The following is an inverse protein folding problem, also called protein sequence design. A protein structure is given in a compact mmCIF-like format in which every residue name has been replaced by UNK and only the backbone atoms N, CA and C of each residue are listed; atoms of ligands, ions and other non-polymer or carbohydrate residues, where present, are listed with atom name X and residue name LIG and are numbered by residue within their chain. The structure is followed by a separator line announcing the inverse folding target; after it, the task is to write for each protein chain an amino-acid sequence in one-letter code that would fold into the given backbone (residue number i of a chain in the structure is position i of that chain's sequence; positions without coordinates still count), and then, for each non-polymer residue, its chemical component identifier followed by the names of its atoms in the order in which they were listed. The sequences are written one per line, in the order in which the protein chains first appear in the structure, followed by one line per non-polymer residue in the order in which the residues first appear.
data_IF_981459659912
#
_entry.id   IF_981459659912
#
_cell.length_a   1.000
_cell.length_b   1.000
_cell.length_c   1.000
_cell.angle_alpha   90.00
_cell.angle_beta   90.00
_cell.angle_gamma   90.00
#
_symmetry.space_group_name_H-M   'P 1'
#
loop_
_entity.id
_entity.type
_entity.pdbx_description
1 polymer ?
#
# COMPACT_ATOMS: atom_id res chain seq x y z
N UNK A 1 41.84 -21.03 15.30
CA UNK A 1 42.11 -20.16 14.46
C UNK A 1 40.39 -19.34 14.43
N UNK A 2 40.55 -18.09 15.07
CA UNK A 2 39.47 -17.28 15.02
C UNK A 2 39.62 -16.12 14.36
N UNK A 3 39.03 -16.31 13.23
CA UNK A 3 38.99 -15.19 11.94
C UNK A 3 38.19 -14.06 12.64
N UNK A 4 39.04 -12.90 12.60
CA UNK A 4 38.83 -11.69 13.36
C UNK A 4 37.42 -11.22 12.49
N UNK A 5 35.95 -11.20 12.96
CA UNK A 5 34.96 -10.88 12.51
C UNK A 5 34.74 -9.49 11.55
N UNK A 6 35.74 -8.66 11.25
CA UNK A 6 35.87 -7.57 10.29
C UNK A 6 36.22 -8.22 9.10
N UNK A 7 37.14 -9.75 9.11
CA UNK A 7 37.34 -10.29 7.73
C UNK A 7 35.56 -10.65 7.36
N UNK A 8 35.05 -11.47 8.04
CA UNK A 8 33.95 -12.13 7.31
C UNK A 8 32.70 -10.79 6.76
N UNK A 9 32.63 -9.70 7.58
CA UNK A 9 31.70 -8.89 7.05
C UNK A 9 31.79 -8.58 6.00
N UNK A 10 33.26 -8.09 5.47
CA UNK A 10 33.87 -7.66 4.40
C UNK A 10 33.47 -8.64 3.20
N UNK A 11 33.97 -9.98 3.32
CA UNK A 11 33.65 -10.98 2.14
C UNK A 11 31.81 -10.51 2.27
N UNK A 12 31.29 -10.97 3.30
CA UNK A 12 29.96 -10.81 3.08
C UNK A 12 29.08 -9.93 2.29
N UNK A 13 29.94 -8.33 2.74
CA UNK A 13 29.44 -7.43 1.75
C UNK A 13 29.77 -7.80 0.41
N UNK A 14 31.04 -8.04 -0.17
CA UNK A 14 31.36 -8.53 -1.29
C UNK A 14 30.51 -9.32 -2.03
N UNK A 15 30.57 -10.31 -1.32
CA UNK A 15 28.94 -11.47 -1.93
C UNK A 15 27.74 -10.68 -2.64
N UNK A 16 27.29 -9.79 -1.79
CA UNK A 16 25.78 -9.09 -1.83
C UNK A 16 26.03 -8.34 -2.96
N UNK A 17 27.43 -7.48 -2.74
CA UNK A 17 27.52 -6.68 -4.15
C UNK A 17 27.75 -7.41 -5.40
N UNK A 18 28.24 -8.53 -5.31
CA UNK A 18 27.85 -9.36 -6.36
C UNK A 18 27.07 -9.86 -6.65
N UNK A 19 26.08 -10.49 -5.99
CA UNK A 19 24.39 -11.04 -6.02
C UNK A 19 23.95 -9.94 -6.91
N UNK A 20 23.81 -8.62 -6.79
CA UNK A 20 23.14 -7.44 -7.09
C UNK A 20 23.94 -6.76 -8.28
N UNK A 21 24.83 -7.37 -8.41
CA UNK A 21 25.37 -7.02 -9.85
C UNK A 21 24.59 -7.34 -11.15
N UNK A 22 24.58 -6.40 -12.42
CA UNK A 22 23.83 -6.65 -13.72
C UNK A 22 24.24 -7.95 -14.19
N UNK A 23 25.14 -8.62 -14.26
CA UNK A 23 25.60 -10.23 -14.26
C UNK A 23 24.68 -11.37 -13.52
N UNK A 24 24.26 -11.01 -12.22
CA UNK A 24 23.60 -11.77 -11.71
C UNK A 24 22.22 -11.49 -11.97
N UNK A 25 21.28 -10.34 -12.89
CA UNK A 25 20.50 -9.96 -12.68
C UNK A 25 19.16 -11.14 -12.94
N UNK A 26 19.40 -12.02 -14.31
CA UNK A 26 18.67 -13.00 -14.58
C UNK A 26 18.65 -13.92 -13.56
N UNK A 27 19.56 -14.21 -12.79
CA UNK A 27 19.20 -15.28 -12.03
C UNK A 27 18.23 -14.72 -10.77
N UNK A 28 18.68 -13.42 -9.90
CA UNK A 28 17.48 -13.23 -9.05
C UNK A 28 15.84 -12.77 -9.30
N UNK A 29 15.99 -12.51 -11.25
CA UNK A 29 14.73 -12.51 -11.84
C UNK A 29 13.90 -14.14 -11.77
N UNK A 30 14.85 -14.70 -11.91
CA UNK A 30 14.32 -16.22 -11.72
C UNK A 30 13.69 -16.49 -10.06
N UNK A 31 14.72 -16.11 -9.52
CA UNK A 31 14.09 -16.42 -8.30
C UNK A 31 12.83 -15.80 -7.43
N UNK A 32 13.16 -14.49 -7.96
CA UNK A 32 11.53 -13.74 -7.92
C UNK A 32 10.65 -14.22 -8.76
N UNK A 33 10.72 -14.73 -9.55
CA UNK A 33 9.35 -15.62 -10.34
C UNK A 33 8.76 -16.39 -9.84
N UNK A 34 9.98 -17.25 -9.27
CA UNK A 34 9.56 -18.83 -8.36
C UNK A 34 8.60 -18.01 -7.22
N UNK A 35 9.60 -17.43 -6.60
CA UNK A 35 9.05 -17.08 -5.26
C UNK A 35 7.28 -16.07 -5.64
N UNK A 36 7.39 -15.58 -6.43
CA UNK A 36 5.83 -15.09 -7.16
C UNK A 36 4.47 -15.82 -7.40
N UNK A 37 5.00 -17.28 -7.86
CA UNK A 37 4.65 -18.33 -8.56
C UNK A 37 4.04 -19.48 -7.36
N UNK A 38 4.96 -19.81 -6.47
CA UNK A 38 4.57 -19.59 -4.85
C UNK A 38 3.67 -19.22 -3.96
N UNK A 39 3.93 -17.93 -3.88
CA UNK A 39 3.17 -17.08 -3.27
C UNK A 39 1.98 -16.69 -3.57
N UNK A 40 1.45 -17.32 -5.41
CA UNK A 40 0.29 -16.65 -5.88
C UNK A 40 -0.58 -18.37 -5.71
N UNK A 41 0.12 -19.46 -5.94
CA UNK A 41 -0.82 -20.81 -6.56
C UNK A 41 -0.25 -21.92 -5.24
N UNK A 42 -0.03 -21.59 -4.50
CA UNK A 42 0.67 -22.55 -3.53
C UNK A 42 -0.63 -22.82 -2.54
N UNK A 43 -0.85 -24.37 -2.06
CA UNK A 43 -1.84 -24.12 -1.35
C UNK A 43 -1.63 -24.50 -0.39
N UNK A 44 0.01 -24.55 0.30
CA UNK A 44 0.53 -24.49 1.81
C UNK A 44 0.22 -23.43 2.23
N UNK A 45 -0.54 -23.28 3.10
CA UNK A 45 -0.66 -21.96 4.04
C UNK A 45 0.79 -21.73 4.69
N UNK A 46 1.60 -22.46 5.20
CA UNK A 46 3.38 -22.57 5.89
C UNK A 46 4.10 -21.85 4.89
N UNK A 47 3.96 -22.39 3.26
CA UNK A 47 4.86 -22.22 2.55
C UNK A 47 5.13 -20.70 1.82
N UNK A 48 3.54 -20.30 1.60
CA UNK A 48 3.03 -18.95 1.08
C UNK A 48 4.18 -17.96 2.02
N UNK A 49 3.95 -18.43 3.67
CA UNK A 49 4.10 -17.09 4.32
C UNK A 49 5.90 -17.18 4.31
N UNK A 50 6.14 -18.46 4.02
CA UNK A 50 8.06 -18.67 4.21
C UNK A 50 8.54 -18.04 3.09
N UNK A 51 7.59 -18.16 2.00
CA UNK A 51 7.99 -17.73 0.33
C UNK A 51 7.95 -15.98 0.03
N UNK A 52 7.34 -15.39 1.12
CA UNK A 52 6.88 -13.97 1.07
C UNK A 52 8.13 -13.45 2.08
N UNK A 53 8.67 -13.92 2.88
CA UNK A 53 9.20 -13.57 3.62
C UNK A 53 10.73 -14.44 2.82
N UNK A 54 10.78 -15.12 2.08
CA UNK A 54 12.42 -15.33 1.39
C UNK A 54 12.19 -14.02 0.81
N UNK A 55 11.17 -13.69 0.10
CA UNK A 55 11.27 -12.53 -1.15
C UNK A 55 11.45 -11.40 -0.69
N UNK A 56 10.90 -10.99 1.12
CA UNK A 56 10.96 -10.10 1.16
C UNK A 56 13.19 -9.72 1.83
N UNK A 57 13.68 -10.87 2.27
CA UNK A 57 15.29 -11.45 2.47
C UNK A 57 15.82 -10.83 1.28
N UNK A 58 15.34 -11.47 0.53
CA UNK A 58 15.60 -11.61 -1.11
C UNK A 58 16.01 -9.81 -1.63
N UNK A 59 14.63 -9.36 -1.31
CA UNK A 59 14.94 -7.59 -1.79
C UNK A 59 15.26 -6.50 -0.49
N UNK A 60 15.89 -7.56 0.34
CA UNK A 60 17.10 -6.80 1.61
C UNK A 60 16.30 -5.93 3.12
N UNK A 61 14.98 -6.14 2.68
CA UNK A 61 13.79 -5.38 2.92
C UNK A 61 13.31 -6.09 4.36
N UNK A 62 13.49 -7.13 4.70
CA UNK A 62 12.93 -7.91 5.88
C UNK A 62 13.09 -6.85 6.71
N UNK A 63 12.15 -7.17 8.40
CA UNK A 63 12.25 -7.05 9.14
C UNK A 63 12.58 -7.77 10.29
N UNK A 64 13.84 -7.97 11.24
CA UNK A 64 13.64 -8.93 12.42
C UNK A 64 12.31 -8.95 12.84
N UNK A 65 12.42 -10.31 13.70
CA UNK A 65 11.67 -10.33 14.50
C UNK A 65 11.81 -9.30 15.82
N UNK A 66 10.90 -8.55 16.36
CA UNK A 66 11.03 -7.48 17.59
C UNK A 66 12.66 -8.40 18.65
N UNK A 67 12.51 -9.76 18.84
CA UNK A 67 13.26 -10.37 19.91
C UNK A 67 14.15 -10.82 19.69
N UNK A 68 15.05 -10.42 18.33
CA UNK A 68 16.17 -10.41 17.96
C UNK A 68 16.47 -8.73 18.23
N UNK A 69 17.28 -8.57 19.53
CA UNK A 69 18.32 -7.70 19.41
C UNK A 69 19.49 -7.51 18.60
N UNK A 70 19.31 -8.28 17.44
CA UNK A 70 20.43 -7.95 16.68
C UNK A 70 20.40 -6.38 15.91
N UNK A 71 21.21 -5.95 16.27
CA UNK A 71 22.03 -4.89 15.72
C UNK A 71 22.62 -5.28 13.96
N UNK A 72 21.72 -5.08 12.75
CA UNK A 72 22.36 -5.73 12.00
C UNK A 72 22.61 -4.20 11.68
N UNK A 73 24.05 -4.62 11.29
CA UNK A 73 24.66 -3.28 10.34
C UNK A 73 23.95 -2.60 9.52
N UNK A 74 23.13 -1.35 9.25
CA UNK A 74 23.28 -0.66 8.20
C UNK A 74 23.86 -1.06 7.17
N UNK A 75 22.92 -1.77 5.72
CA UNK A 75 23.58 -1.60 4.82
C UNK A 75 24.15 -1.10 4.65
N UNK A 76 25.31 -0.98 3.79
CA UNK A 76 25.70 0.31 2.89
C UNK A 76 24.68 1.10 2.50
N UNK A 77 24.31 2.48 2.49
CA UNK A 77 23.71 2.89 1.43
C UNK A 77 23.79 2.83 -0.23
N UNK A 78 25.35 2.23 -0.41
CA UNK A 78 25.75 2.27 -2.10
C UNK A 78 25.20 0.50 -2.69
N UNK A 79 25.11 -0.10 -1.35
CA UNK A 79 24.36 -1.91 -1.74
C UNK A 79 22.74 -1.31 -1.63
N UNK A 80 22.34 -0.89 -0.56
CA UNK A 80 20.71 -0.54 -0.43
C UNK A 80 20.37 -0.04 -2.18
N UNK A 81 21.29 0.70 -2.71
CA UNK A 81 20.93 1.48 -3.99
C UNK A 81 20.57 0.68 -5.03
N UNK A 82 22.17 -0.58 -5.55
CA UNK A 82 22.23 -1.39 -6.14
C UNK A 82 21.18 -2.29 -6.06
N UNK A 83 20.30 -2.63 -4.57
CA UNK A 83 19.45 -3.98 -4.63
C UNK A 83 18.24 -3.03 -5.38
N UNK A 84 17.86 -1.84 -4.89
CA UNK A 84 16.72 -1.09 -5.43
C UNK A 84 16.92 -1.09 -7.21
N UNK A 85 17.85 -0.90 -7.57
CA UNK A 85 18.00 -0.60 -9.27
C UNK A 85 18.14 -1.84 -9.65
N UNK A 86 18.68 -3.21 -9.35
CA UNK A 86 18.14 -4.63 -9.36
C UNK A 86 16.47 -5.08 -9.41
N UNK A 87 15.94 -4.75 -8.40
CA UNK A 87 14.88 -4.61 -8.44
C UNK A 87 13.46 -3.96 -8.84
N UNK A 88 14.05 -2.80 -9.47
CA UNK A 88 13.48 -1.99 -10.46
C UNK A 88 12.62 -2.69 -11.58
N UNK A 89 13.65 -3.89 -11.84
CA UNK A 89 13.60 -4.96 -13.22
C UNK A 89 12.43 -5.79 -12.87
N UNK A 90 11.93 -6.17 -11.73
CA UNK A 90 11.02 -7.28 -10.87
C UNK A 90 9.56 -6.20 -11.00
N UNK A 91 10.09 -5.08 -10.36
CA UNK A 91 8.68 -4.34 -9.69
C UNK A 91 7.39 -4.54 -10.38
N UNK A 92 7.32 -4.28 -11.75
CA UNK A 92 5.78 -4.05 -12.06
C UNK A 92 5.16 -6.38 -12.26
N UNK A 93 5.89 -7.19 -12.13
CA UNK A 93 5.92 -8.02 -11.73
C UNK A 93 5.80 -8.77 -9.99
N UNK A 94 6.16 -8.48 -9.66
CA UNK A 94 6.31 -8.89 -7.60
C UNK A 94 4.63 -7.62 -7.60
N UNK A 95 4.52 -6.31 -7.91
CA UNK A 95 3.25 -5.33 -7.54
C UNK A 95 2.18 -5.89 -7.59
N UNK A 96 2.10 -6.52 -9.42
CA UNK A 96 0.56 -7.30 -9.74
C UNK A 96 0.27 -8.68 -9.12
N UNK A 97 1.49 -9.34 -9.17
CA UNK A 97 1.23 -10.88 -8.56
C UNK A 97 1.02 -10.82 -6.60
N UNK A 98 1.46 -9.83 -6.06
CA UNK A 98 1.24 -9.52 -4.48
C UNK A 98 -0.26 -8.77 -4.75
N UNK A 99 -0.40 -7.72 -5.55
CA UNK A 99 -1.78 -7.04 -5.35
C UNK A 99 -2.73 -8.07 -5.55
N UNK A 100 -2.57 -9.12 -6.63
CA UNK A 100 -3.55 -10.05 -6.30
C UNK A 100 -3.72 -11.40 -5.31
N UNK A 101 -2.84 -11.18 -4.78
CA UNK A 101 -2.54 -12.35 -3.50
C UNK A 101 -3.36 -11.43 -1.49
N UNK A 102 -3.39 -9.91 -2.25
CA UNK A 102 -3.86 -9.05 -1.18
C UNK A 102 -4.93 -8.68 -1.47
N UNK A 103 -5.67 -8.85 -2.41
CA UNK A 103 -7.25 -8.99 -3.12
C UNK A 103 -7.50 -10.62 -3.08
N UNK A 104 -6.85 -11.42 -2.85
CA UNK A 104 -7.71 -12.64 -2.86
C UNK A 104 -8.71 -12.70 -1.99
N UNK A 105 -9.33 -14.22 -2.30
CA UNK A 105 -10.87 -14.45 -1.76
C UNK A 105 -10.39 -15.16 0.15
N UNK A 106 -10.91 -15.08 1.19
CA UNK A 106 -10.59 -15.08 2.47
C UNK A 106 -10.34 -16.35 2.73
N UNK A 107 -10.22 -17.47 1.95
CA UNK A 107 -9.89 -18.76 1.93
C UNK A 107 -8.35 -18.64 2.21
N UNK A 108 -7.80 -18.25 1.57
CA UNK A 108 -6.13 -17.59 1.48
C UNK A 108 -5.81 -17.81 2.93
N UNK A 109 -6.53 -16.95 3.93
CA UNK A 109 -6.78 -16.40 5.66
C UNK A 109 -5.87 -15.17 5.52
N UNK A 110 -6.27 -14.31 6.42
CA UNK A 110 -5.38 -13.19 6.78
C UNK A 110 -4.10 -12.93 6.73
N UNK A 111 -3.29 -14.44 7.33
CA UNK A 111 -1.85 -13.81 7.27
C UNK A 111 -1.30 -13.88 6.36
N UNK A 112 -1.59 -14.39 5.41
CA UNK A 112 -1.03 -14.37 4.13
C UNK A 112 -1.51 -13.34 3.27
N UNK A 113 -2.50 -12.81 3.55
CA UNK A 113 -2.63 -11.19 3.25
C UNK A 113 -2.29 -10.41 4.30
N UNK A 114 -1.60 -10.45 5.45
CA UNK A 114 -0.93 -9.48 5.92
C UNK A 114 0.59 -9.55 5.59
N UNK A 115 1.19 -10.69 5.13
CA UNK A 115 2.55 -11.01 4.97
C UNK A 115 2.61 -10.31 3.25
N UNK A 116 2.00 -10.32 2.43
CA UNK A 116 1.59 -10.19 1.24
C UNK A 116 1.75 -8.46 0.90
N UNK A 117 0.58 -7.63 1.84
CA UNK A 117 0.56 -6.44 2.39
C UNK A 117 1.98 -6.09 2.32
N UNK A 118 2.83 -6.36 3.73
CA UNK A 118 4.04 -6.34 4.04
C UNK A 118 5.10 -6.10 2.86
N UNK A 119 5.20 -7.52 2.19
CA UNK A 119 6.25 -7.73 1.21
C UNK A 119 6.08 -6.39 0.08
N UNK A 120 4.79 -6.19 -0.65
CA UNK A 120 3.91 -5.28 -1.49
C UNK A 120 4.81 -3.93 -0.82
N UNK A 121 4.45 -3.29 0.29
CA UNK A 121 4.57 -2.20 0.85
C UNK A 121 6.60 -1.74 0.45
N UNK A 122 7.19 -3.02 1.69
CA UNK A 122 8.49 -3.00 1.32
C UNK A 122 9.23 -2.65 0.19
N UNK A 123 9.23 -3.63 -0.61
CA UNK A 123 9.71 -3.35 -1.86
C UNK A 123 9.39 -2.07 -2.70
N UNK A 124 8.27 -1.82 -2.76
CA UNK A 124 7.68 -0.65 -3.08
C UNK A 124 8.31 0.59 -2.53
N UNK A 125 8.81 0.45 -1.56
CA UNK A 125 9.32 1.60 -0.41
C UNK A 125 10.95 1.69 -1.19
N UNK A 126 11.50 0.49 -0.53
CA UNK A 126 12.60 0.35 -1.42
C UNK A 126 13.31 0.64 -2.76
N UNK A 127 12.32 0.13 -3.66
CA UNK A 127 12.58 0.94 -5.10
C UNK A 127 12.12 2.35 -4.92
N UNK A 128 11.59 2.97 -4.58
CA UNK A 128 10.65 4.10 -4.89
C UNK A 128 10.63 4.60 -3.76
N UNK A 129 11.94 4.79 -2.99
CA UNK A 129 12.32 5.75 -2.00
C UNK A 129 13.32 7.16 -2.69
N UNK A 130 12.15 8.35 -2.01
CA UNK A 130 12.69 9.46 -2.46
C UNK A 130 14.39 9.67 -2.02
N UNK A 131 15.02 8.78 -1.28
CA UNK A 131 16.03 8.78 -0.72
C UNK A 131 17.24 8.10 -1.74
N UNK A 132 16.61 7.22 -1.94
CA UNK A 132 17.14 6.02 -3.28
C UNK A 132 17.48 6.80 -4.03
N UNK A 133 16.38 7.72 -5.23
CA UNK A 133 16.12 8.22 -6.31
C UNK A 133 16.84 9.82 -6.04
N UNK A 134 17.65 10.18 -5.46
CA UNK A 134 17.89 11.81 -5.03
C UNK A 134 19.21 11.53 -6.39
N UNK A 135 19.39 12.60 -7.01
CA UNK A 135 19.94 12.93 -8.56
C UNK A 135 21.57 12.97 -8.10
N UNK A 136 22.21 13.12 -7.24
CA UNK A 136 23.23 13.69 -6.94
C UNK A 136 24.43 12.23 -6.67
N UNK A 137 24.06 10.74 -6.97
CA UNK A 137 24.91 9.31 -6.66
C UNK A 137 24.52 8.89 -8.16
N UNK A 138 23.25 8.98 -8.56
CA UNK A 138 23.45 8.27 -9.78
C UNK A 138 24.28 8.19 -11.25
N UNK A 139 25.42 9.33 -10.93
CA UNK A 139 26.51 9.25 -11.98
C UNK A 139 27.81 8.49 -11.41
N UNK A 140 27.81 8.19 -9.94
CA UNK A 140 29.16 7.60 -9.65
C UNK A 140 29.29 6.23 -9.64
N UNK A 141 27.96 5.28 -9.48
CA UNK A 141 28.09 3.93 -9.69
C UNK A 141 28.30 3.07 -10.65
N UNK A 142 28.07 3.88 -12.07
CA UNK A 142 28.53 3.55 -13.43
C UNK A 142 29.86 3.27 -13.82
N UNK A 143 30.62 3.59 -12.99
CA UNK A 143 32.11 3.85 -13.48
C UNK A 143 33.34 2.79 -12.96
N UNK A 144 33.15 1.29 -12.27
CA UNK A 144 34.40 0.75 -11.97
C UNK A 144 34.30 -0.70 -12.50
N UNK A 145 33.22 -1.57 -12.27
CA UNK A 145 33.25 -2.91 -12.23
C UNK A 145 32.66 -3.83 -13.69
N UNK A 146 32.06 -3.14 -14.63
CA UNK A 146 30.96 -3.79 -15.67
C UNK A 146 31.39 -3.68 -16.73
N UNK A 147 33.15 -3.55 -17.36
CA UNK A 147 33.21 -3.48 -18.54
C UNK A 147 33.10 -5.06 -19.71
N UNK A 148 33.11 -5.77 -18.96
CA UNK A 148 32.96 -7.20 -19.81
C UNK A 148 31.10 -7.44 -19.85
N UNK A 149 30.73 -6.39 -19.24
CA UNK A 149 28.84 -7.15 -19.00
C UNK A 149 28.23 -6.90 -20.60
N UNK A 150 27.82 -7.98 -21.27
CA UNK A 150 27.13 -8.10 -22.72
C UNK A 150 25.97 -7.20 -22.98
N UNK A 151 26.10 -6.33 -24.11
CA UNK A 151 24.71 -5.57 -23.84
C UNK A 151 23.46 -5.61 -23.97
N UNK A 152 23.00 -7.07 -24.26
CA UNK A 152 21.99 -7.51 -23.70
C UNK A 152 21.90 -7.85 -22.09
N UNK A 153 22.56 -8.05 -21.43
CA UNK A 153 22.10 -8.26 -20.27
C UNK A 153 22.15 -6.38 -19.21
N UNK A 154 23.03 -5.67 -19.70
CA UNK A 154 22.36 -4.22 -20.03
C UNK A 154 21.05 -3.94 -19.86
N UNK A 155 20.60 -4.39 -21.06
CA UNK A 155 19.18 -3.87 -21.50
C UNK A 155 18.17 -4.19 -20.57
N UNK A 156 18.45 -5.21 -19.86
CA UNK A 156 17.23 -5.70 -18.82
C UNK A 156 17.28 -5.24 -17.91
N UNK A 157 18.44 -4.45 -17.08
CA UNK A 157 18.12 -3.37 -16.32
C UNK A 157 17.32 -2.13 -16.41
N UNK A 158 16.62 -2.02 -15.48
CA UNK A 158 15.89 -0.80 -15.82
C UNK A 158 16.20 0.29 -15.17
N UNK A 159 16.76 1.41 -15.78
CA UNK A 159 17.55 2.43 -15.30
C UNK A 159 16.48 3.50 -14.74
N UNK A 160 15.95 3.60 -13.10
CA UNK A 160 14.90 4.56 -12.67
C UNK A 160 15.26 6.08 -12.75
N UNK A 161 15.30 6.64 -13.92
CA UNK A 161 14.90 8.06 -14.45
C UNK A 161 13.85 8.51 -14.16
N UNK A 162 13.90 9.80 -14.03
CA UNK A 162 12.60 10.62 -13.60
C UNK A 162 11.18 9.99 -14.69
N UNK A 163 11.31 9.82 -15.51
CA UNK A 163 10.56 9.12 -16.55
C UNK A 163 9.83 8.18 -16.14
N UNK A 164 10.94 7.27 -15.68
CA UNK A 164 10.72 6.02 -15.25
C UNK A 164 9.74 5.69 -14.28
N UNK A 165 9.99 6.75 -13.15
CA UNK A 165 10.26 7.01 -11.66
C UNK A 165 8.31 7.60 -12.13
N UNK A 166 8.12 8.58 -13.02
CA UNK A 166 6.82 9.25 -12.89
C UNK A 166 5.65 8.15 -13.98
N UNK A 167 6.45 7.72 -15.04
CA UNK A 167 5.13 6.44 -14.87
C UNK A 167 4.90 5.29 -14.41
N UNK A 168 5.96 4.78 -13.88
CA UNK A 168 5.68 3.53 -13.05
C UNK A 168 4.61 3.59 -11.57
N UNK A 169 4.83 5.29 -10.90
CA UNK A 169 3.98 6.09 -9.98
C UNK A 169 2.80 5.94 -10.28
N UNK A 170 2.38 6.37 -11.35
CA UNK A 170 0.75 6.17 -11.54
C UNK A 170 0.62 5.02 -12.05
N UNK A 171 1.46 3.72 -12.33
CA UNK A 171 0.97 2.39 -12.57
C UNK A 171 0.33 1.81 -11.22
N UNK A 172 1.55 2.20 -10.06
CA UNK A 172 1.53 1.85 -8.85
C UNK A 172 -0.12 2.43 -8.17
N UNK A 173 -0.21 3.61 -8.28
CA UNK A 173 -1.61 4.52 -7.92
C UNK A 173 -2.70 3.67 -8.32
N UNK A 174 -2.88 3.18 -9.47
CA UNK A 174 -3.91 2.13 -10.04
C UNK A 174 -3.90 0.98 -9.05
N UNK A 175 -2.78 0.27 -8.91
CA UNK A 175 -2.82 -0.58 -7.72
C UNK A 175 -2.96 -0.39 -6.59
N UNK A 176 -2.60 0.37 -6.08
CA UNK A 176 -2.79 1.22 -4.37
C UNK A 176 -4.19 1.48 -4.52
N UNK A 177 -5.02 2.00 -5.19
CA UNK A 177 -6.60 2.14 -5.06
C UNK A 177 -6.93 1.05 -4.94
N UNK A 178 -6.84 -0.28 -5.49
CA UNK A 178 -7.55 -1.33 -5.62
C UNK A 178 -6.90 -2.12 -3.84
N UNK A 179 -5.76 -2.23 -3.77
CA UNK A 179 -5.34 -2.21 -2.37
C UNK A 179 -6.11 -1.49 -1.24
N UNK A 180 -6.49 -0.05 -1.45
CA UNK A 180 -7.52 0.34 -1.00
C UNK A 180 -9.03 -0.44 -0.74
N UNK A 181 -9.23 -0.96 -1.44
CA UNK A 181 -10.45 -0.85 -1.06
C UNK A 181 -10.87 -2.61 -0.53
N UNK A 182 -9.70 -2.96 0.36
CA UNK A 182 -9.18 -4.24 1.30
C UNK A 182 -10.21 -2.97 3.04
N UNK A 183 -9.99 -2.07 2.73
CA UNK A 183 -9.92 -1.24 4.03
C UNK A 183 -11.12 -1.58 5.42
N UNK A 184 -11.86 -2.37 4.25
CA UNK A 184 -13.22 -3.02 5.01
C UNK A 184 -12.59 -4.50 5.77
N UNK A 185 -11.79 -5.39 5.73
CA UNK A 185 -11.53 -6.50 5.58
C UNK A 185 -12.01 -6.81 6.48
N UNK A 186 -12.08 -7.97 7.18
CA UNK A 186 -13.16 -8.21 8.16
C UNK A 186 -11.88 -8.84 9.95
N UNK A 187 -10.85 -9.37 9.21
CA UNK A 187 -9.74 -9.14 10.44
C UNK A 187 -9.21 -7.78 10.12
N UNK A 188 -8.75 -7.20 12.08
CA UNK A 188 -8.25 -5.85 11.91
C UNK A 188 -6.85 -6.57 11.83
N UNK A 189 -6.21 -7.54 11.44
CA UNK A 189 -4.53 -7.33 11.29
C UNK A 189 -4.46 -7.13 10.25
N UNK A 190 -5.21 -7.51 8.98
CA UNK A 190 -5.40 -6.80 7.88
C UNK A 190 -5.51 -5.86 7.74
N UNK A 191 -6.27 -4.88 8.19
CA UNK A 191 -6.71 -3.52 8.30
C UNK A 191 -5.14 -3.05 8.93
N UNK A 192 -4.39 -3.65 10.43
CA UNK A 192 -3.37 -2.85 10.28
C UNK A 192 -1.93 -3.08 9.92
N UNK A 193 -1.93 -3.95 8.91
CA UNK A 193 -1.33 -4.40 7.94
C UNK A 193 -1.32 -3.28 6.61
N UNK A 194 -2.44 -2.39 6.67
CA UNK A 194 -2.75 -1.74 5.53
C UNK A 194 -2.83 -0.11 6.06
N UNK A 195 -2.65 -0.21 7.30
CA UNK A 195 -2.07 1.48 7.92
C UNK A 195 -0.98 1.26 7.52
N UNK A 196 0.10 0.21 8.06
CA UNK A 196 1.54 -0.15 7.74
C UNK A 196 2.05 0.21 6.44
N UNK A 197 1.01 0.23 5.40
CA UNK A 197 1.31 0.19 4.25
C UNK A 197 1.16 1.33 3.65
N UNK A 198 0.52 1.91 3.92
CA UNK A 198 -0.18 3.01 3.89
C UNK A 198 1.46 4.31 4.45
N UNK A 199 1.69 4.20 5.56
CA UNK A 199 2.54 4.89 6.40
C UNK A 199 3.52 4.78 5.82
N UNK A 200 4.24 3.79 5.32
CA UNK A 200 5.48 2.95 4.98
C UNK A 200 5.25 3.71 3.39
N UNK A 201 4.62 3.95 2.71
CA UNK A 201 4.93 4.94 1.41
C UNK A 201 4.69 6.60 1.83
N UNK A 202 3.86 6.66 2.48
CA UNK A 202 3.87 8.21 2.90
C UNK A 202 5.23 8.63 3.32
N UNK A 203 5.99 7.86 4.21
CA UNK A 203 6.98 8.29 4.56
C UNK A 203 8.40 8.44 4.07
N UNK A 204 8.29 7.70 3.13
CA UNK A 204 9.38 6.78 2.32
C UNK A 204 9.53 7.18 1.00
N UNK A 205 7.82 7.67 -0.08
CA UNK A 205 8.33 7.75 -1.13
C UNK A 205 7.19 9.15 -1.28
N UNK A 206 7.13 9.92 -0.08
CA UNK A 206 6.36 11.62 -0.43
C UNK A 206 6.54 12.16 -1.63
N UNK A 207 7.94 12.14 -2.32
CA UNK A 207 7.36 12.74 -3.82
C UNK A 207 7.80 11.91 -4.88
N UNK A 208 8.33 10.50 -4.78
CA UNK A 208 8.14 9.99 -6.05
C UNK A 208 6.61 8.82 -6.39
N UNK A 209 6.11 9.01 -4.76
CA UNK A 209 4.38 8.48 -5.23
C UNK A 209 4.05 9.54 -4.83
N UNK A 210 4.27 10.97 -4.70
CA UNK A 210 3.06 12.24 -4.55
C UNK A 210 1.42 11.80 -5.03
N UNK A 211 1.34 11.26 -6.34
CA UNK A 211 0.08 11.01 -6.94
C UNK A 211 -1.13 9.67 -6.16
N UNK A 212 0.12 9.09 -4.99
CA UNK A 212 -0.56 7.74 -4.43
C UNK A 212 -1.01 8.90 -2.97
N UNK A 213 -0.56 9.72 -2.66
CA UNK A 213 -0.88 10.46 -1.40
C UNK A 213 -2.65 10.61 -0.81
N UNK A 214 -3.01 10.29 -1.59
CA UNK A 214 -4.63 11.24 -1.67
C UNK A 214 -5.44 9.68 -1.23
N UNK A 215 -5.18 8.67 -2.18
CA UNK A 215 -5.30 7.24 -1.74
C UNK A 215 -4.83 6.68 -0.60
N UNK A 216 -3.55 6.89 -0.03
CA UNK A 216 -3.02 6.50 0.71
C UNK A 216 -3.59 6.91 2.19
N UNK A 217 -3.68 8.32 2.25
CA UNK A 217 -4.51 9.19 3.16
C UNK A 217 -6.09 8.59 2.92
N UNK A 218 -6.96 8.33 2.22
CA UNK A 218 -7.88 7.51 2.18
C UNK A 218 -8.01 6.43 3.69
N UNK A 219 -7.31 5.89 3.17
CA UNK A 219 -6.92 4.28 3.76
C UNK A 219 -6.79 4.43 5.30
N UNK A 220 -5.66 5.70 5.78
CA UNK A 220 -5.82 6.32 7.25
C UNK A 220 -7.13 6.51 7.64
N UNK A 221 -7.88 7.80 6.72
CA UNK A 221 -8.94 8.20 7.57
C UNK A 221 -9.96 7.11 7.09
N UNK A 222 -10.40 5.79 6.69
CA UNK A 222 -10.95 5.18 6.63
C UNK A 222 -10.69 4.12 8.41
N UNK A 223 -9.80 4.33 8.53
CA UNK A 223 -9.03 3.62 9.92
C UNK A 223 -8.94 4.06 11.02
N UNK A 224 -9.31 5.45 11.02
CA UNK A 224 -9.45 6.40 11.93
C UNK A 224 -10.07 6.05 13.33
N UNK A 225 -11.29 4.86 13.19
CA UNK A 225 -12.21 4.62 14.18
C UNK A 225 -12.35 3.33 14.00
N UNK A 226 -11.60 2.42 13.78
CA UNK A 226 -11.28 0.88 13.84
C UNK A 226 -12.06 0.83 15.63
N UNK A 227 -12.65 -0.38 15.41
CA UNK A 227 -13.41 -1.25 16.45
C UNK A 227 -12.11 -1.82 17.52
N UNK A 228 -11.16 -1.71 17.04
CA UNK A 228 -9.33 -2.11 17.53
C UNK A 228 -8.52 -1.26 17.85
N UNK A 229 -8.70 -1.09 18.94
CA UNK A 229 -7.76 0.09 19.37
C UNK A 229 -6.07 -0.19 18.95
N UNK A 230 -5.67 -1.01 18.86
CA UNK A 230 -4.48 -1.70 17.37
C UNK A 230 -4.23 -1.04 16.28
N UNK A 231 -5.56 -0.68 15.58
CA UNK A 231 -5.59 -0.13 14.53
C UNK A 231 -5.81 1.06 14.40
N UNK A 232 -6.90 1.65 15.03
CA UNK A 232 -7.30 3.20 15.97
C UNK A 232 -6.14 4.00 16.19
N UNK A 233 -5.34 3.39 17.01
CA UNK A 233 -4.36 4.32 17.36
C UNK A 233 -3.13 4.37 16.80
N UNK A 234 -2.77 3.42 16.07
CA UNK A 234 -1.76 3.10 15.58
C UNK A 234 -1.71 4.36 13.82
N UNK A 235 -3.38 4.53 13.34
CA UNK A 235 -3.81 5.22 12.25
C UNK A 235 -3.45 6.92 13.06
N UNK A 236 -4.12 6.99 14.23
CA UNK A 236 -3.68 8.55 14.62
C UNK A 236 -2.53 9.10 14.93
N UNK A 237 -1.53 7.94 15.47
CA UNK A 237 0.09 8.13 15.72
C UNK A 237 0.36 8.65 14.08
N UNK A 238 0.19 7.93 12.87
CA UNK A 238 0.97 8.11 11.72
C UNK A 238 0.26 9.19 10.77
N UNK A 239 -1.20 9.53 11.58
CA UNK A 239 -1.31 10.96 10.58
C UNK A 239 -0.89 11.64 11.21
N UNK A 240 -0.51 11.70 12.38
CA UNK A 240 0.07 12.76 13.59
C UNK A 240 1.78 13.02 13.11
N UNK A 241 1.97 11.84 12.63
CA UNK A 241 4.00 12.14 12.30
C UNK A 241 3.40 12.26 10.87
N UNK A 242 2.55 11.83 9.56
CA UNK A 242 2.40 12.75 8.78
C UNK A 242 2.24 14.04 8.60
N UNK A 243 1.36 14.63 9.42
CA UNK A 243 1.06 16.13 9.61
C UNK A 243 2.41 17.22 9.97
N UNK A 244 3.20 16.31 10.88
CA UNK A 244 4.59 17.03 11.35
C UNK A 244 5.55 16.75 10.83
N UNK A 245 5.69 16.31 9.20
CA UNK A 245 6.95 15.74 8.53
C UNK A 245 6.09 17.07 7.27
N UNK A 246 5.14 17.32 7.22
CA UNK A 246 4.42 18.42 6.23
C UNK A 246 4.13 19.68 6.71
N UNK A 247 4.58 19.99 7.65
CA UNK A 247 4.43 21.31 8.28
C UNK A 247 4.65 22.39 7.53
N UNK A 248 5.66 22.16 6.89
CA UNK A 248 6.08 23.45 5.64
C UNK A 248 5.89 23.12 4.30
N UNK A 249 4.85 22.30 4.06
CA UNK A 249 4.14 21.74 2.74
C UNK A 249 2.64 21.86 2.61
N UNK A 250 2.10 21.06 1.78
CA UNK A 250 0.88 21.43 1.54
C UNK A 250 -0.04 20.34 2.79
N UNK A 251 -0.76 21.21 3.73
CA UNK A 251 -1.04 20.87 5.23
C UNK A 251 -2.13 19.75 4.80
N UNK A 252 -1.87 19.01 5.86
CA UNK A 252 -2.70 17.32 5.99
C UNK A 252 -4.31 17.80 6.15
N UNK A 253 -4.42 18.62 6.47
CA UNK A 253 -5.89 19.29 6.75
C UNK A 253 -5.93 19.61 5.17
N UNK A 254 -6.00 20.82 4.63
CA UNK A 254 -5.85 21.19 3.08
C UNK A 254 -6.43 19.61 2.03
N UNK A 255 -5.57 19.13 2.26
CA UNK A 255 -6.03 17.40 1.32
C UNK A 255 -6.78 17.14 1.90
N UNK A 256 -7.78 16.64 3.30
CA UNK A 256 -9.23 16.03 3.75
C UNK A 256 -9.99 16.84 3.43
N UNK A 257 -9.95 18.20 3.35
CA UNK A 257 -10.74 19.44 2.81
C UNK A 257 -11.22 18.90 1.36
N UNK A 258 -10.51 18.94 0.56
CA UNK A 258 -10.56 18.44 -0.79
C UNK A 258 -11.34 17.24 -1.54
N UNK A 259 -10.37 15.86 -0.51
CA UNK A 259 -10.79 14.62 -0.55
C UNK A 259 -12.19 14.62 0.32
N UNK A 260 -12.56 15.57 0.93
CA UNK A 260 -13.93 15.46 1.21
C UNK A 260 -14.83 16.42 0.53
N UNK A 261 -14.87 16.96 -0.02
CA UNK A 261 -15.61 17.72 -1.09
C UNK A 261 -15.36 17.01 -2.49
N UNK A 262 -14.35 16.27 -2.95
CA UNK A 262 -14.71 15.19 -3.80
C UNK A 262 -15.61 14.11 -3.68
N UNK A 263 -15.46 13.57 -1.86
CA UNK A 263 -16.51 12.31 -1.82
C UNK A 263 -18.07 12.76 -1.64
N UNK A 264 -18.28 13.95 -1.36
CA UNK A 264 -19.58 14.96 -1.01
C UNK A 264 -20.49 14.42 -2.18
N UNK A 265 -19.39 14.94 -3.34
CA UNK A 265 -19.77 14.66 -4.64
C UNK A 265 -20.69 13.62 -5.31
N UNK A 266 -19.43 13.14 -5.48
CA UNK A 266 -19.79 11.44 -5.67
C UNK A 266 -20.65 10.26 -4.82
N UNK A 267 -20.90 10.85 -3.16
CA UNK A 267 -21.48 10.12 -2.38
C UNK A 267 -23.07 9.77 -2.59
N UNK A 268 -23.72 10.26 -3.44
CA UNK A 268 -24.93 9.92 -3.85
C UNK A 268 -25.52 9.32 -4.91
N UNK A 269 -24.46 8.89 -6.00
CA UNK A 269 -24.27 8.26 -6.94
C UNK A 269 -23.54 7.11 -6.17
N UNK A 270 -22.52 7.08 -5.54
CA UNK A 270 -22.12 5.72 -4.80
C UNK A 270 -23.02 4.84 -3.94
N UNK A 271 -23.84 5.60 -3.20
CA UNK A 271 -24.58 4.98 -2.55
C UNK A 271 -25.91 4.39 -3.03
N UNK A 272 -26.71 5.13 -4.47
CA UNK A 272 -27.47 3.86 -5.14
C UNK A 272 -27.11 3.04 -6.08
N UNK A 273 -25.64 3.23 -6.71
CA UNK A 273 -25.59 2.45 -8.01
C UNK A 273 -24.56 1.22 -6.99
N UNK A 274 -23.40 1.41 -6.11
CA UNK A 274 -22.43 0.38 -5.67
C UNK A 274 -23.06 -0.58 -4.66
N UNK A 275 -21.94 -1.90 -4.77
CA UNK A 275 -22.70 -2.72 -3.73
C UNK A 275 -22.25 -2.21 -2.37
N UNK A 276 -23.25 -3.30 -0.94
CA UNK A 276 -22.90 -3.03 0.32
C UNK A 276 -21.61 -3.06 0.88
N UNK A 277 -20.29 -3.57 0.45
CA UNK A 277 -19.19 -3.46 0.84
C UNK A 277 -18.89 -2.14 0.15
N UNK A 278 -18.97 -1.34 -0.74
CA UNK A 278 -18.22 -0.32 -1.40
C UNK A 278 -19.02 0.80 -0.38
N UNK A 279 -20.67 0.48 -0.73
CA UNK A 279 -21.48 1.62 0.24
C UNK A 279 -20.65 1.80 1.91
N UNK A 280 -20.52 0.72 2.65
CA UNK A 280 -20.10 0.94 3.54
C UNK A 280 -18.24 1.49 3.80
N UNK A 281 -17.68 1.30 2.74
CA UNK A 281 -16.65 1.91 2.41
C UNK A 281 -16.29 3.54 2.32
N UNK A 282 -17.22 3.58 1.67
CA UNK A 282 -17.40 4.66 1.18
C UNK A 282 -18.14 6.18 2.61
N UNK A 283 -19.39 5.06 3.39
CA UNK A 283 -19.55 5.98 4.34
C UNK A 283 -18.82 5.94 5.79
N UNK A 284 -17.60 4.78 5.78
CA UNK A 284 -16.87 4.91 6.52
C UNK A 284 -15.73 6.02 6.88
N UNK A 285 -15.39 6.12 4.71
CA UNK A 285 -14.47 7.38 4.93
C UNK A 285 -15.39 8.85 5.03
N UNK A 286 -16.13 8.58 4.60
CA UNK A 286 -16.93 9.82 5.00
C UNK A 286 -16.82 10.55 6.53
N UNK A 287 -17.58 9.54 7.38
CA UNK A 287 -17.20 9.38 9.11
C UNK A 287 -15.91 9.97 9.23
N UNK A 288 -15.09 8.83 8.80
CA UNK A 288 -13.25 9.20 8.92
C UNK A 288 -13.00 10.92 8.98
N UNK A 289 -13.26 11.57 7.95
CA UNK A 289 -13.07 12.92 7.28
C UNK A 289 -13.63 13.54 8.26
N UNK A 290 -15.17 13.45 8.68
CA UNK A 290 -15.78 14.19 9.70
C UNK A 290 -15.08 14.69 10.96
N UNK A 291 -14.97 13.15 11.34
CA UNK A 291 -14.12 12.68 12.71
C UNK A 291 -12.65 13.74 12.96
N UNK A 292 -11.89 13.43 12.06
CA UNK A 292 -10.72 14.20 11.38
C UNK A 292 -10.66 15.72 11.14
N UNK A 293 -11.35 16.59 10.54
CA UNK A 293 -11.66 17.86 10.62
C UNK A 293 -12.37 18.65 11.98
N UNK A 294 -12.92 17.29 12.62
CA UNK A 294 -13.48 18.00 13.86
C UNK A 294 -13.91 19.32 13.90
N UNK A 295 -13.87 20.24 14.61
CA UNK A 295 -13.99 21.66 14.89
C UNK A 295 -14.14 22.35 13.52
N UNK A 296 -13.48 22.46 12.40
CA UNK A 296 -12.82 23.14 11.41
C UNK A 296 -14.01 22.83 10.49
N UNK A 297 -15.07 21.39 10.35
CA UNK A 297 -16.40 21.24 9.76
C UNK A 297 -17.01 22.40 9.83
N UNK A 298 -16.81 23.28 10.80
CA UNK A 298 -18.06 24.40 11.06
C UNK A 298 -17.29 25.79 10.43
N UNK A 299 -15.79 25.48 10.07
CA UNK A 299 -15.04 26.78 9.09
C UNK A 299 -15.55 26.54 7.98
N UNK A 300 -15.81 25.23 7.59
CA UNK A 300 -15.73 24.45 5.94
C UNK A 300 -16.93 24.75 5.55
N UNK A 301 -17.85 24.30 6.40
CA UNK A 301 -19.59 24.40 6.44
C UNK A 301 -20.12 25.98 6.19
N UNK A 302 -19.12 27.07 6.59
CA UNK A 302 -19.37 28.39 6.58
C UNK A 302 -19.72 28.79 5.08
N UNK A 303 -18.91 27.78 4.28
CA UNK A 303 -19.06 28.31 2.81
C UNK A 303 -20.65 27.61 2.02
N UNK A 304 -21.69 28.30 1.72
CA UNK A 304 -22.38 28.12 1.08
C UNK A 304 -22.53 27.12 0.18
N UNK A 305 -20.88 26.35 -0.89
CA UNK A 305 -20.98 25.92 -1.67
C UNK A 305 -21.14 24.58 -1.09
N UNK A 306 -20.08 24.40 -0.07
CA UNK A 306 -19.55 23.38 0.60
C UNK A 306 -20.42 22.47 1.53
N UNK A 307 -21.46 23.16 2.46
CA UNK A 307 -22.82 22.88 3.33
C UNK A 307 -24.00 22.74 2.36
N UNK A 308 -24.21 23.43 0.73
CA UNK A 308 -25.14 22.85 0.36
C UNK A 308 -24.81 21.54 -0.22
N UNK A 309 -23.69 21.24 -0.97
CA UNK A 309 -22.95 19.69 -1.39
C UNK A 309 -23.25 19.35 -0.41
N UNK A 310 -22.53 18.65 0.64
CA UNK A 310 -22.68 17.75 1.86
C UNK A 310 -24.21 17.53 2.57
N UNK A 311 -24.77 18.72 2.40
CA UNK A 311 -26.33 18.68 3.36
C UNK A 311 -27.41 18.14 2.08
N UNK A 312 -27.31 18.07 0.64
CA UNK A 312 -27.82 17.58 -0.57
C UNK A 312 -27.60 16.28 -0.39
N UNK A 313 -26.28 15.82 -0.45
CA UNK A 313 -25.75 14.29 -0.44
C UNK A 313 -25.61 13.56 0.64
N UNK A 314 -26.17 14.52 2.23
CA UNK A 314 -26.93 13.37 3.08
C UNK A 314 -28.26 13.15 3.09
N UNK A 315 -28.48 14.11 2.53
CA UNK A 315 -30.82 14.08 2.42
C UNK A 315 -30.72 12.92 1.33
N UNK A 316 -29.66 13.03 0.06
CA UNK A 316 -30.34 11.98 -0.67
C UNK A 316 -29.45 10.66 -0.30
N UNK A 317 -28.76 10.18 0.43
CA UNK A 317 -28.28 8.71 1.02
C UNK A 317 -29.72 8.47 2.24
N UNK A 318 -29.99 9.73 2.30
CA UNK A 318 -31.01 9.31 3.99
C UNK A 318 -32.63 8.94 3.07
N UNK A 319 -32.63 9.24 1.81
CA UNK A 319 -34.05 9.12 0.77
C UNK A 319 -33.59 7.39 0.73
N UNK A 320 -33.99 6.58 1.60
CA UNK A 320 -34.13 5.37 1.29
C UNK A 320 -34.80 4.76 0.02
N UNK A 321 -34.02 4.04 -0.89
CA UNK A 321 -34.41 3.40 -2.04
C UNK A 321 -36.12 2.83 -2.14
N UNK A 322 -37.40 3.40 -1.81
CA UNK A 322 -38.59 2.24 -1.66
C UNK A 322 -39.21 1.66 -2.73
N UNK A 323 -38.30 1.46 -4.07
CA UNK A 323 -38.60 1.06 -4.95
C UNK A 323 -38.69 -0.48 -5.01
N UNK A 324 -38.04 -0.72 -4.40
CA UNK A 324 -38.03 -2.46 -4.19
C UNK A 324 -38.79 -2.96 -2.73
N UNK A 325 -39.69 -2.07 -2.18
CA UNK A 325 -40.80 -2.61 -1.79
C UNK A 325 -42.07 -2.86 -1.82
N UNK A 326 -41.96 -3.90 -3.01
CA UNK A 326 -42.91 -4.72 -3.47
C UNK A 326 -42.26 -5.93 -3.63
N UNK A 327 -43.37 -6.69 -2.46
CA UNK A 327 -42.81 -8.44 -1.68
C UNK A 327 -42.46 -7.89 -0.68
N UNK A 328 -43.71 -8.23 0.16
CA UNK A 328 -44.41 -9.47 1.03
C UNK A 328 -46.37 -8.93 0.70
N UNK A 329 -46.72 -8.49 0.47
CA UNK A 329 -48.40 -8.82 0.25
C UNK A 329 -48.71 -10.37 1.06
N UNK A 330 -48.82 -10.36 2.01
CA UNK A 330 -49.32 -11.40 2.73
C UNK A 330 -50.67 -12.26 1.97
N UNK A 331 -50.67 -13.20 1.16
CA UNK A 331 -51.50 -13.53 0.31
C UNK A 331 -52.52 -14.65 1.58
N UNK A 332 -52.72 -14.13 2.26
CA UNK A 332 -53.78 -14.26 3.55
C UNK A 332 -54.62 -15.32 2.51
N UNK A 333 -54.61 -16.30 2.77
CA UNK A 333 -55.49 -17.44 2.70
C UNK A 333 -56.73 -17.21 2.79
N UNK A 334 -58.09 -16.70 2.35
CA UNK A 334 -59.25 -16.57 2.59
C UNK A 334 -60.14 -16.69 1.70
N UNK A 335 -60.94 -17.68 1.19
CA UNK A 335 -62.36 -17.82 1.05
C UNK A 335 -62.51 -19.44 1.02
N UNK A 336 -62.48 -20.11 2.29
CA UNK A 336 -63.46 -21.34 2.77
C UNK A 336 -64.71 -20.84 3.00
N UNK A 337 -65.58 -20.74 1.47
CA UNK A 337 -67.24 -20.63 2.20
C UNK A 337 -67.86 -21.71 2.82
N UNK A 338 -68.51 -22.51 4.25
CA UNK A 338 -68.97 -23.22 3.93
C UNK A 338 -70.27 -23.01 3.64
N UNK A 339 -70.71 -24.39 2.65
CA UNK A 339 -72.06 -24.45 3.05
C UNK A 339 -71.93 -26.20 2.52
#
# INVERSE_FOLDING_TARGET
MTFPPQLMTNHFETLLVSLYSVQRLPVIGHAVSVLLLAAEQESARKLRLETLECLMVLAGCHSDPPDLESERPDLDPSLQRQMADSFASFLPGITMTLSRVIMGDAKQGHAVTVAATEAWSRIVAMVMSDSSLDGNQSQQSMKSHDADVSERLRSLQVKRTEEWCSSTAEKLKVLVQRIAGVVTHPNWRVRLALVQFAERLLMNCTKSLECCTSPLLQVLVSQVGDDYPQVADRCRQVLGRYSEAHLGSRPLVEILEENLHSLATSLPRLMRTADDGKKLSTLTLTHGYLRLLGPRMTSLLNSAPHLRRLSLALVQVLELDVTDVNIVGERTAGAAKVC
#
